data_IF_605447875947
#
_entry.id   IF_605447875947
#
_cell.length_a   1.000
_cell.length_b   1.000
_cell.length_c   1.000
_cell.angle_alpha   90.00
_cell.angle_beta   90.00
_cell.angle_gamma   90.00
#
_symmetry.space_group_name_H-M   'P 1'
#
loop_
_entity.id
_entity.type
_entity.pdbx_description
1 polymer ?
#
# COMPACT_ATOMS: atom_id res chain seq x y z
N UNK A 1 9.98 -7.20 14.94
CA UNK A 1 11.23 -6.27 14.25
C UNK A 1 10.12 -5.14 14.23
N UNK A 2 10.55 -4.33 14.83
CA UNK A 2 9.89 -2.79 14.28
C UNK A 2 10.44 -2.21 12.56
N UNK A 3 10.14 -2.47 11.82
CA UNK A 3 10.27 -2.42 10.22
C UNK A 3 10.04 -0.91 9.88
N UNK A 4 9.73 -0.62 10.97
CA UNK A 4 8.77 1.40 10.08
C UNK A 4 10.67 2.27 9.98
N UNK A 5 11.91 1.93 11.10
CA UNK A 5 12.45 2.68 10.75
C UNK A 5 13.78 2.02 10.13
N UNK A 6 13.93 0.83 9.86
CA UNK A 6 15.28 -0.41 9.28
C UNK A 6 15.44 0.83 8.15
N UNK A 7 16.81 1.44 7.72
CA UNK A 7 16.47 1.81 6.48
C UNK A 7 17.20 0.98 5.20
N UNK A 8 17.01 -0.20 5.44
CA UNK A 8 16.89 -1.48 4.41
C UNK A 8 15.95 -1.58 3.88
N UNK A 9 14.90 -1.80 4.74
CA UNK A 9 13.81 -2.14 4.76
C UNK A 9 12.79 -0.74 3.90
N UNK A 10 13.04 0.31 4.09
CA UNK A 10 12.80 1.75 3.42
C UNK A 10 13.18 1.42 2.04
N UNK A 11 14.46 1.60 1.43
CA UNK A 11 15.33 1.06 0.45
C UNK A 11 14.34 -0.24 -0.26
N UNK A 12 14.22 -1.21 0.32
CA UNK A 12 13.60 -2.14 -0.53
C UNK A 12 12.19 -1.56 -0.93
N UNK A 13 11.36 -1.42 -0.04
CA UNK A 13 9.90 -0.55 -0.37
C UNK A 13 10.17 0.59 -1.96
N UNK A 14 11.05 1.45 -1.77
CA UNK A 14 11.52 2.47 -2.47
C UNK A 14 11.96 1.74 -3.65
N UNK A 15 13.12 1.00 -3.62
CA UNK A 15 13.36 -0.44 -5.06
C UNK A 15 11.74 -0.26 -5.75
N UNK A 16 11.18 -1.31 -4.61
CA UNK A 16 10.04 -2.10 -5.23
C UNK A 16 8.78 -1.15 -6.25
N UNK A 17 8.54 0.01 -5.22
CA UNK A 17 7.51 0.92 -6.05
C UNK A 17 8.25 1.47 -7.11
N UNK A 18 9.83 1.86 -7.35
CA UNK A 18 10.10 2.08 -8.82
C UNK A 18 10.13 0.84 -10.11
N UNK A 19 10.39 -0.17 -9.37
CA UNK A 19 10.18 -1.27 -10.01
C UNK A 19 8.71 -1.68 -10.81
N UNK A 20 7.59 -1.35 -9.84
CA UNK A 20 5.94 -1.65 -9.88
C UNK A 20 5.90 -0.47 -10.67
N UNK A 21 6.74 0.95 -10.66
CA UNK A 21 6.27 1.60 -11.86
C UNK A 21 6.03 1.27 -13.01
N UNK A 22 7.53 0.99 -13.41
CA UNK A 22 8.10 0.34 -14.56
C UNK A 22 7.35 -0.34 -15.24
N UNK A 23 5.99 -0.99 -14.31
CA UNK A 23 5.62 -1.78 -14.57
C UNK A 23 4.18 -1.83 -15.48
N UNK A 24 4.44 -0.10 -15.80
CA UNK A 24 2.91 0.48 -16.47
C UNK A 24 1.93 1.00 -14.99
N UNK A 25 2.57 1.12 -13.77
CA UNK A 25 2.01 1.82 -12.29
C UNK A 25 2.29 2.75 -12.31
N UNK A 26 1.79 4.23 -13.22
CA UNK A 26 2.37 5.37 -12.88
C UNK A 26 2.70 6.11 -11.93
N UNK A 27 1.82 5.62 -10.47
CA UNK A 27 1.58 6.45 -9.07
C UNK A 27 1.86 5.57 -7.86
N UNK A 28 2.49 4.15 -8.31
CA UNK A 28 2.63 3.48 -6.84
C UNK A 28 3.86 3.96 -6.31
N UNK A 29 3.64 4.42 -4.74
CA UNK A 29 4.06 4.69 -3.41
C UNK A 29 4.78 3.88 -2.67
N UNK A 30 6.26 3.77 -2.54
CA UNK A 30 7.03 3.08 -1.04
C UNK A 30 5.65 2.79 -0.13
N UNK A 31 4.65 3.82 0.50
CA UNK A 31 4.14 3.59 0.96
C UNK A 31 2.89 2.77 0.43
N UNK A 32 2.25 2.44 -0.22
CA UNK A 32 1.78 1.52 -1.08
C UNK A 32 2.07 0.06 -1.09
N UNK A 33 3.12 -0.25 -0.94
CA UNK A 33 3.61 -1.25 -0.99
C UNK A 33 4.10 -1.71 0.76
N UNK A 34 4.46 -0.71 1.59
CA UNK A 34 4.60 -0.93 3.11
C UNK A 34 2.89 -1.31 3.62
N UNK A 35 1.77 -0.46 2.98
CA UNK A 35 0.46 -0.94 3.04
C UNK A 35 -0.05 -3.06 2.41
N UNK A 36 0.71 -2.95 1.53
CA UNK A 36 0.23 -4.08 1.27
C UNK A 36 1.37 -4.94 1.64
N UNK A 37 2.65 -5.24 2.15
CA UNK A 37 3.49 -5.70 3.05
C UNK A 37 2.44 -5.88 4.74
N UNK A 38 2.03 -5.23 5.20
CA UNK A 38 1.74 -4.90 6.72
C UNK A 38 0.32 -5.76 6.97
N UNK A 39 -0.53 -5.84 5.59
CA UNK A 39 -1.96 -7.06 4.91
C UNK A 39 -1.27 -8.31 5.24
N UNK A 40 -0.23 -8.58 4.72
CA UNK A 40 0.25 -10.03 4.59
C UNK A 40 0.83 -10.19 5.94
N UNK A 41 1.63 -9.18 6.80
CA UNK A 41 2.37 -9.11 8.12
C UNK A 41 1.34 -9.29 9.15
N UNK A 42 0.01 -9.04 9.10
CA UNK A 42 -0.74 -8.60 9.75
C UNK A 42 -0.96 -9.92 10.96
N UNK A 43 -0.82 -11.31 10.07
CA UNK A 43 -1.32 -12.50 11.24
C UNK A 43 0.32 -13.29 10.73
N UNK A 44 1.25 -13.11 10.04
CA UNK A 44 2.66 -13.57 9.86
C UNK A 44 3.37 -12.64 9.40
N UNK A 45 4.02 -12.17 10.66
CA UNK A 45 4.84 -11.40 10.41
C UNK A 45 6.22 -11.76 10.77
N UNK A 46 7.21 -11.77 9.60
CA UNK A 46 8.30 -11.70 9.31
C UNK A 46 9.42 -11.67 10.49
N UNK A 47 10.34 -12.87 10.98
CA UNK A 47 11.29 -12.88 12.33
C UNK A 47 12.37 -12.56 11.99
N UNK A 48 13.06 -12.43 10.45
CA UNK A 48 13.82 -11.53 9.88
C UNK A 48 14.15 -10.55 9.12
N UNK A 49 15.14 -9.93 8.59
CA UNK A 49 15.43 -9.06 8.04
C UNK A 49 15.24 -9.18 6.30
N UNK A 50 15.78 -10.58 6.24
CA UNK A 50 15.86 -11.05 4.76
C UNK A 50 14.17 -11.72 4.32
N UNK A 51 14.00 -12.41 5.81
CA UNK A 51 12.05 -12.53 4.90
C UNK A 51 11.22 -11.35 4.79
N UNK A 52 11.42 -10.26 5.41
CA UNK A 52 10.87 -8.93 5.28
C UNK A 52 11.19 -8.67 3.85
N UNK A 53 12.48 -8.12 3.41
CA UNK A 53 12.83 -8.07 2.20
C UNK A 53 12.31 -8.71 0.95
N UNK A 54 12.42 -10.46 1.28
CA UNK A 54 11.52 -11.07 0.25
C UNK A 54 10.68 -11.17 -0.22
N UNK A 55 9.79 -10.28 0.93
CA UNK A 55 8.47 -10.10 0.89
C UNK A 55 7.78 -9.26 0.41
N UNK A 56 8.86 -7.90 0.46
CA UNK A 56 8.52 -6.45 -0.23
C UNK A 56 8.57 -6.80 -2.00
N UNK A 57 9.64 -7.92 -2.24
CA UNK A 57 10.32 -8.04 -3.65
C UNK A 57 9.21 -8.95 -4.38
N UNK A 58 8.30 -9.47 -3.23
CA UNK A 58 7.27 -10.74 -3.98
C UNK A 58 6.08 -9.87 -4.36
N UNK A 59 5.99 -8.77 -3.75
CA UNK A 59 4.44 -7.93 -3.60
C UNK A 59 4.54 -7.36 -5.69
N UNK A 60 3.39 -7.94 -6.05
CA UNK A 60 2.60 -7.64 -7.04
C UNK A 60 2.22 -6.40 -7.36
N UNK A 61 2.11 -5.90 -8.25
CA UNK A 61 1.12 -4.27 -8.70
C UNK A 61 -0.70 -5.18 -8.34
N UNK A 62 -0.73 -6.52 -9.11
CA UNK A 62 -2.01 -6.44 -8.74
C UNK A 62 -1.98 -7.08 -7.00
N UNK A 63 -1.79 -7.39 -6.20
CA UNK A 63 -1.70 -6.81 -4.62
C UNK A 63 -1.97 -5.40 -4.21
N UNK A 64 -1.14 -4.75 -4.51
CA UNK A 64 -1.20 -2.86 -4.42
C UNK A 64 -2.68 -2.50 -4.40
N UNK A 65 -3.08 -2.77 -6.02
CA UNK A 65 -4.24 -2.15 -6.43
C UNK A 65 -5.57 -3.10 -5.54
N UNK A 66 -5.11 -4.22 -5.43
CA UNK A 66 -6.29 -5.19 -4.24
C UNK A 66 -6.61 -4.20 -3.40
N UNK A 67 -5.23 -4.32 -3.18
CA UNK A 67 -5.48 -3.40 -1.52
C UNK A 67 -5.90 -1.89 -1.36
N UNK A 68 -5.71 -1.49 -2.16
CA UNK A 68 -5.88 0.07 -2.47
C UNK A 68 -7.44 0.02 -2.63
N UNK A 69 -7.99 -0.99 -3.74
CA UNK A 69 -9.57 -0.82 -3.87
C UNK A 69 -10.26 -1.27 -2.53
N UNK A 70 -9.76 -2.11 -1.81
CA UNK A 70 -10.12 -2.01 -0.50
C UNK A 70 -10.40 -1.46 0.60
N UNK A 71 -9.30 -0.34 0.63
CA UNK A 71 -9.07 0.42 1.16
C UNK A 71 -10.31 1.62 0.83
N UNK A 72 -10.26 2.30 -0.38
CA UNK A 72 -11.60 3.11 -1.23
C UNK A 72 -12.74 3.06 -0.63
N UNK A 73 -12.91 1.23 -1.08
CA UNK A 73 -14.41 0.96 -0.84
C UNK A 73 -14.26 1.03 0.75
N UNK A 74 -13.83 0.87 1.81
CA UNK A 74 -13.60 0.92 3.20
C UNK A 74 -14.02 2.26 3.72
N UNK A 75 -13.04 3.14 3.13
CA UNK A 75 -13.93 5.00 3.10
C UNK A 75 -14.64 4.90 2.66
N UNK A 76 -14.90 4.33 1.84
CA UNK A 76 -16.22 4.73 1.33
C UNK A 76 -17.50 4.87 1.93
N UNK A 77 -18.02 3.49 2.89
CA UNK A 77 -18.61 2.60 3.42
C UNK A 77 -18.70 4.05 4.74
N UNK A 78 -17.54 4.36 5.50
CA UNK A 78 -17.29 4.98 6.61
C UNK A 78 -17.66 6.32 6.43
N UNK A 79 -17.58 7.10 5.18
CA UNK A 79 -17.54 8.31 4.73
C UNK A 79 -19.15 8.67 4.68
N UNK A 80 -19.31 10.00 5.33
CA UNK A 80 -20.70 10.45 5.13
C UNK A 80 -21.23 10.98 3.79
N UNK A 81 -23.04 10.82 3.39
CA UNK A 81 -22.87 11.79 1.70
C UNK A 81 -21.97 12.96 1.73
N UNK A 82 -22.46 13.73 2.91
CA UNK A 82 -22.07 15.43 2.90
C UNK A 82 -20.32 15.53 2.55
N UNK A 83 -19.61 14.50 2.98
CA UNK A 83 -18.02 14.48 2.58
C UNK A 83 -18.08 14.48 0.99
N UNK A 84 -19.21 14.00 -0.01
CA UNK A 84 -18.86 14.16 -1.35
C UNK A 84 -20.13 15.20 -1.84
N UNK A 85 -20.41 16.01 -1.24
CA UNK A 85 -21.36 17.17 -1.60
C UNK A 85 -20.55 17.78 -2.70
N UNK A 86 -19.03 18.45 -2.97
CA UNK A 86 -18.56 18.53 -3.51
C UNK A 86 -18.25 18.02 -4.93
N UNK A 87 -18.23 16.47 -4.68
CA UNK A 87 -18.27 16.00 -5.91
C UNK A 87 -19.29 15.31 -6.27
N UNK A 88 -20.52 15.10 -6.15
CA UNK A 88 -21.79 15.15 -6.54
C UNK A 88 -22.63 16.34 -6.91
N UNK A 89 -21.99 17.56 -6.84
CA UNK A 89 -22.88 18.82 -7.58
C UNK A 89 -23.97 19.11 -6.63
N UNK A 90 -23.74 19.30 -5.60
CA UNK A 90 -24.90 20.18 -4.53
C UNK A 90 -23.98 21.15 -4.36
N UNK A 91 -24.96 21.66 -5.67
CA UNK A 91 -25.14 23.58 -5.62
C UNK A 91 -26.48 23.83 -4.82
N UNK A 92 -25.86 24.65 -3.96
CA UNK A 92 -27.15 25.70 -3.15
C UNK A 92 -28.15 25.89 -3.79
#
# INVERSE_FOLDING_TARGET
MNYTNDKRVTLALLLKANALCDQGAHEVSAADVALTCAIKWKHHPPQHLHEAVKDIFEVKLEDVVKVLMHHAIKQGVNSHLQDYEDLLGGNV
#
